data_IF_350067310823
#
_entry.id   IF_350067310823
#
_cell.length_a   1.000
_cell.length_b   1.000
_cell.length_c   1.000
_cell.angle_alpha   90.00
_cell.angle_beta   90.00
_cell.angle_gamma   90.00
#
_symmetry.space_group_name_H-M   'P 1'
#
loop_
_entity.id
_entity.type
_entity.pdbx_description
1 polymer ?
#
# COMPACT_ATOMS: atom_id res chain seq x y z
N UNK A 1 11.83 -29.21 4.86
CA UNK A 1 11.73 -27.53 5.57
C UNK A 1 12.08 -26.76 5.34
N UNK A 2 11.96 -26.73 3.72
CA UNK A 2 12.21 -25.25 3.43
C UNK A 2 10.66 -24.00 2.96
N UNK A 3 9.98 -24.66 2.54
CA UNK A 3 8.71 -23.87 1.87
C UNK A 3 7.86 -23.13 2.87
N UNK A 4 8.21 -23.55 4.59
CA UNK A 4 7.55 -22.77 5.52
C UNK A 4 8.33 -21.70 5.93
N UNK A 5 9.40 -21.86 5.19
CA UNK A 5 10.40 -20.59 6.42
C UNK A 5 9.80 -19.35 4.56
N UNK A 6 9.82 -19.56 3.61
CA UNK A 6 9.54 -18.80 2.67
C UNK A 6 8.00 -18.39 3.19
N UNK A 7 7.03 -18.69 3.38
CA UNK A 7 5.69 -18.65 4.01
C UNK A 7 5.51 -17.66 5.10
N UNK A 8 6.32 -17.84 6.36
CA UNK A 8 7.15 -16.75 7.08
C UNK A 8 7.38 -15.56 7.30
N UNK A 9 8.28 -15.60 5.96
CA UNK A 9 8.59 -14.52 5.74
C UNK A 9 7.89 -13.21 4.66
N UNK A 10 7.04 -13.58 4.43
CA UNK A 10 5.85 -12.74 4.20
C UNK A 10 5.01 -12.26 5.46
N UNK A 11 4.97 -12.56 6.29
CA UNK A 11 4.33 -12.60 8.11
C UNK A 11 5.19 -11.55 8.41
N UNK A 12 6.50 -11.73 8.80
CA UNK A 12 7.29 -10.78 9.35
C UNK A 12 7.96 -9.83 9.21
N UNK A 13 7.39 -9.23 7.92
CA UNK A 13 8.29 -7.69 7.31
C UNK A 13 7.20 -7.18 8.13
N UNK A 14 6.58 -7.09 8.94
CA UNK A 14 5.73 -5.87 9.50
C UNK A 14 6.22 -4.81 10.33
N UNK A 15 6.83 -5.31 10.83
CA UNK A 15 8.43 -4.34 11.36
C UNK A 15 9.26 -3.01 10.88
N UNK A 16 9.43 -3.65 9.45
CA UNK A 16 10.59 -2.77 8.87
C UNK A 16 10.13 -2.24 7.40
N UNK A 17 8.68 -1.86 7.27
CA UNK A 17 7.58 -1.49 5.96
C UNK A 17 7.50 -0.39 6.85
N UNK A 18 7.05 -0.21 8.09
CA UNK A 18 6.24 0.82 8.84
C UNK A 18 6.79 1.77 9.96
N UNK A 19 7.68 1.55 10.20
CA UNK A 19 8.47 2.60 10.73
C UNK A 19 9.03 3.39 10.12
N UNK A 20 8.66 4.70 10.17
CA UNK A 20 8.72 5.90 8.85
C UNK A 20 8.00 6.34 7.47
N UNK A 21 7.23 5.54 7.57
CA UNK A 21 5.50 5.82 6.94
C UNK A 21 4.46 6.62 7.20
N UNK A 22 4.44 8.07 6.91
CA UNK A 22 3.75 8.89 7.55
C UNK A 22 2.18 8.46 7.75
N UNK A 23 2.09 7.39 6.65
CA UNK A 23 0.28 6.57 7.36
C UNK A 23 0.07 6.13 8.33
N UNK A 24 1.66 5.38 9.02
CA UNK A 24 1.44 4.90 10.52
C UNK A 24 1.68 5.95 11.31
N UNK A 25 1.47 7.05 11.47
CA UNK A 25 1.13 8.22 12.52
C UNK A 25 -0.50 8.51 12.33
N UNK A 26 -0.82 8.78 11.42
CA UNK A 26 -2.77 8.44 11.16
C UNK A 26 -3.30 7.17 11.41
N UNK A 27 -3.01 5.85 10.95
CA UNK A 27 -3.46 4.73 10.92
C UNK A 27 -2.62 3.93 12.21
N UNK A 28 -3.73 3.08 12.44
CA UNK A 28 -3.01 2.03 13.13
C UNK A 28 -3.26 0.52 12.12
N UNK A 29 -2.13 -0.04 11.69
CA UNK A 29 -2.17 -1.13 10.60
C UNK A 29 -2.30 -2.16 11.20
N UNK A 30 -3.99 -3.18 11.06
CA UNK A 30 -3.82 -3.94 11.75
C UNK A 30 -3.32 -5.40 11.17
N UNK A 31 -3.72 -5.74 9.96
CA UNK A 31 -3.39 -6.65 9.50
C UNK A 31 -2.99 -6.96 7.86
N UNK A 32 -2.42 -7.50 6.90
CA UNK A 32 -2.75 -7.45 5.55
C UNK A 32 -3.93 -8.07 5.25
N UNK A 33 -4.64 -7.86 3.85
CA UNK A 33 -5.99 -8.55 3.77
C UNK A 33 -6.03 -9.10 2.06
N UNK A 34 -5.09 -8.31 1.60
CA UNK A 34 -5.33 -8.53 -0.02
C UNK A 34 -3.70 -8.00 -0.63
N UNK A 35 -4.00 -8.31 -2.02
CA UNK A 35 -2.77 -7.24 -2.95
C UNK A 35 -3.58 -6.86 -3.87
N UNK A 36 -3.19 -5.69 -4.39
CA UNK A 36 -4.18 -4.91 -5.55
C UNK A 36 -3.68 -4.05 -6.91
N UNK A 37 -4.18 -3.86 -7.72
CA UNK A 37 -3.71 -2.86 -9.00
C UNK A 37 -2.94 -3.98 -9.77
N UNK A 38 -2.11 -3.12 -10.59
CA UNK A 38 -1.48 -3.92 -11.83
C UNK A 38 -0.25 -4.72 -10.94
N UNK A 39 0.38 -5.98 -11.61
CA UNK A 39 0.94 -6.64 -10.62
C UNK A 39 1.33 -7.13 -9.48
N UNK A 40 0.09 -6.90 -8.70
CA UNK A 40 -0.04 -7.12 -7.32
C UNK A 40 0.68 -6.19 -6.38
N UNK A 41 1.28 -5.41 -7.02
CA UNK A 41 2.30 -4.23 -5.99
C UNK A 41 1.57 -3.70 -4.94
N UNK A 42 0.49 -3.20 -4.87
CA UNK A 42 -0.10 -2.82 -3.57
C UNK A 42 -0.30 -3.56 -2.83
N UNK A 43 0.06 -4.11 -1.28
CA UNK A 43 -0.39 -4.04 -0.81
C UNK A 43 -1.06 -3.46 0.27
N UNK A 44 -2.74 -4.47 0.30
CA UNK A 44 -3.62 -3.76 1.12
C UNK A 44 -3.72 -4.06 2.84
N UNK A 45 -3.75 -3.28 3.67
CA UNK A 45 -3.86 -3.67 4.89
C UNK A 45 -5.29 -2.80 5.09
N UNK A 46 -5.74 -3.38 5.97
CA UNK A 46 -6.67 -3.56 7.55
C UNK A 46 -6.28 -2.40 8.40
N UNK A 47 -6.81 -0.49 8.26
CA UNK A 47 -5.88 0.12 9.21
C UNK A 47 -7.76 0.81 9.66
N UNK A 48 -7.23 0.91 11.30
CA UNK A 48 -7.72 1.87 12.21
C UNK A 48 -7.53 3.41 11.98
N UNK A 49 -8.19 4.53 11.68
CA UNK A 49 -7.61 6.07 11.98
C UNK A 49 -7.77 5.96 13.01
N UNK A 50 -6.44 6.67 14.07
CA UNK A 50 -6.36 6.85 15.65
C UNK A 50 -7.12 8.05 15.83
N UNK A 51 -7.71 8.64 15.79
CA UNK A 51 -8.40 10.14 15.73
C UNK A 51 -9.94 9.45 15.74
N UNK A 52 -10.89 9.36 14.57
CA UNK A 52 -11.96 9.22 14.45
C UNK A 52 -12.60 7.55 15.11
N UNK A 53 -11.55 6.57 14.89
CA UNK A 53 -11.83 5.03 15.01
C UNK A 53 -12.14 4.83 13.88
N UNK A 54 -12.54 5.41 13.27
CA UNK A 54 -12.82 4.89 11.60
C UNK A 54 -12.33 3.59 10.69
N UNK A 55 -12.86 2.81 10.81
CA UNK A 55 -11.73 1.24 9.66
C UNK A 55 -11.66 1.69 8.54
N UNK A 56 -10.43 1.32 7.66
CA UNK A 56 -10.05 2.10 6.31
C UNK A 56 -9.23 1.33 5.77
N UNK A 57 -9.02 1.44 4.28
CA UNK A 57 -7.97 0.20 3.79
C UNK A 57 -6.99 1.07 3.47
N UNK A 58 -5.48 0.36 4.12
CA UNK A 58 -4.47 1.53 3.64
C UNK A 58 -3.58 0.57 2.53
N UNK A 59 -3.34 1.40 1.25
CA UNK A 59 -2.50 0.97 0.35
C UNK A 59 -1.20 1.05 0.92
N UNK A 60 -0.35 0.07 0.58
CA UNK A 60 1.43 0.41 0.52
C UNK A 60 2.07 -0.29 -0.38
N UNK A 61 3.06 0.18 -1.57
CA UNK A 61 3.82 -0.15 -2.14
C UNK A 61 5.06 -0.26 -1.59
N UNK A 62 5.66 -1.43 -1.88
CA UNK A 62 7.11 -1.71 -1.56
C UNK A 62 8.08 -1.59 -2.91
N UNK A 63 8.34 0.12 -2.61
CA UNK A 63 9.62 -0.13 -3.54
C UNK A 63 10.46 -0.92 -3.90
N UNK A 64 11.25 -1.67 -3.23
CA UNK A 64 12.00 -2.70 -2.92
C UNK A 64 11.15 -3.99 -4.64
N UNK A 65 10.03 -4.38 -4.51
CA UNK A 65 9.64 -4.93 -5.30
C UNK A 65 9.50 -4.26 -6.96
N UNK A 66 9.77 -3.28 -7.14
CA UNK A 66 10.36 -2.70 -8.17
C UNK A 66 11.65 -3.19 -8.55
N UNK A 67 13.09 -3.62 -7.42
CA UNK A 67 13.92 -3.90 -8.01
C UNK A 67 14.22 -4.82 -8.96
N UNK A 68 13.22 -5.92 -9.12
CA UNK A 68 12.75 -6.69 -10.51
C UNK A 68 13.24 -6.02 -11.80
N UNK A 69 12.71 -4.57 -11.60
CA UNK A 69 12.22 -4.12 -13.06
C UNK A 69 13.97 -3.21 -13.71
N UNK A 70 13.70 -3.10 -15.16
CA UNK A 70 14.52 -2.15 -15.31
C UNK A 70 14.45 -1.23 -14.81
N UNK A 71 14.87 0.25 -15.10
CA UNK A 71 15.04 1.27 -14.62
C UNK A 71 13.77 2.02 -15.60
N UNK A 72 13.47 1.40 -16.84
CA UNK A 72 12.67 2.11 -17.57
C UNK A 72 11.28 1.77 -17.15
N UNK A 73 10.66 0.28 -17.23
CA UNK A 73 9.54 -0.65 -15.87
C UNK A 73 9.71 0.24 -15.35
N UNK A 74 10.41 0.57 -14.23
CA UNK A 74 10.35 1.00 -13.17
C UNK A 74 9.07 2.58 -13.20
N UNK A 75 9.96 3.15 -13.97
CA UNK A 75 9.42 4.36 -14.04
C UNK A 75 8.26 4.80 -14.61
N UNK A 76 8.08 3.86 -15.71
CA UNK A 76 6.98 3.33 -16.11
C UNK A 76 5.67 3.24 -15.20
N UNK A 77 5.85 2.24 -14.87
CA UNK A 77 4.78 1.47 -13.18
C UNK A 77 4.38 2.52 -12.41
N UNK A 78 5.51 3.44 -11.95
CA UNK A 78 5.29 4.24 -10.63
C UNK A 78 4.49 5.39 -11.58
N UNK A 79 4.51 5.52 -13.17
CA UNK A 79 4.05 6.61 -13.71
C UNK A 79 2.12 6.17 -13.47
N UNK A 80 1.87 5.20 -14.35
CA UNK A 80 1.26 4.36 -14.15
C UNK A 80 -0.11 4.35 -12.34
N UNK A 81 0.52 4.39 -11.72
CA UNK A 81 0.32 3.75 -10.26
C UNK A 81 0.09 5.32 -9.86
N UNK A 82 0.37 6.18 -9.24
CA UNK A 82 0.29 8.12 -9.47
C UNK A 82 -0.43 8.55 -10.31
N UNK A 83 -0.67 7.88 -11.41
CA UNK A 83 -1.77 8.66 -12.54
C UNK A 83 -3.20 7.99 -12.16
N UNK A 84 -3.22 6.78 -11.30
CA UNK A 84 -4.19 5.69 -10.67
C UNK A 84 -4.68 6.49 -10.06
N UNK A 85 -3.85 6.70 -8.88
CA UNK A 85 -4.34 7.33 -7.34
C UNK A 85 -5.06 9.12 -8.01
N UNK A 86 -4.51 9.62 -8.49
CA UNK A 86 -4.66 11.25 -8.95
C UNK A 86 -6.29 11.13 -9.48
N UNK A 87 -6.55 10.20 -10.33
CA UNK A 87 -7.96 10.27 -10.75
C UNK A 87 -8.78 9.57 -9.62
N UNK A 88 -8.51 8.80 -8.97
CA UNK A 88 -9.38 8.54 -7.91
C UNK A 88 -9.84 9.28 -6.72
N UNK A 89 -8.59 10.23 -6.63
CA UNK A 89 -9.05 11.23 -5.49
C UNK A 89 -10.13 12.34 -5.72
N UNK A 90 -9.69 12.37 -7.06
CA UNK A 90 -11.72 13.10 -7.82
C UNK A 90 -12.56 12.21 -7.96
N UNK A 91 -12.86 11.19 -7.54
CA UNK A 91 -14.18 10.26 -8.49
C UNK A 91 -15.11 10.46 -7.00
N UNK A 92 -16.03 11.31 -6.37
CA UNK A 92 -17.28 11.39 -5.82
C UNK A 92 -18.35 10.64 -6.04
N UNK A 93 -18.39 9.38 -5.82
CA UNK A 93 -19.86 8.84 -6.27
C UNK A 93 -20.32 7.90 -5.16
N UNK A 94 -21.53 7.22 -4.42
CA UNK A 94 -22.13 7.02 -3.50
C UNK A 94 -21.42 5.11 -3.64
N UNK A 95 -21.30 4.63 -4.75
CA UNK A 95 -20.88 3.37 -5.19
C UNK A 95 -19.96 3.26 -5.59
N UNK A 96 -18.29 4.34 -5.03
CA UNK A 96 -17.13 4.14 -5.58
C UNK A 96 -16.63 4.93 -3.98
N UNK A 97 -15.64 3.49 -3.68
CA UNK A 97 -14.25 4.60 -2.51
C UNK A 97 -14.38 5.46 -2.94
N UNK A 98 -14.33 6.00 -1.37
CA UNK A 98 -13.93 7.79 -1.66
C UNK A 98 -11.93 7.24 -0.78
N UNK A 99 -11.47 8.15 -1.49
CA UNK A 99 -9.91 8.38 -1.09
C UNK A 99 -10.06 9.28 0.25
N UNK A 100 -9.39 8.74 0.90
CA UNK A 100 -9.63 9.38 2.59
C UNK A 100 -8.37 10.15 2.86
N UNK A 101 -6.94 9.63 2.02
CA UNK A 101 -5.64 10.24 2.14
C UNK A 101 -5.32 9.98 0.58
N UNK A 102 -4.63 10.85 0.16
CA UNK A 102 -4.10 10.90 -1.03
C UNK A 102 -2.65 10.13 -0.91
N UNK A 103 -1.89 10.04 -2.21
CA UNK A 103 -0.23 9.54 -1.84
C UNK A 103 0.71 10.08 -1.43
N UNK A 104 1.33 9.28 -0.60
CA UNK A 104 2.26 9.97 0.05
C UNK A 104 3.30 9.22 0.22
N UNK A 105 4.49 9.31 -0.01
CA UNK A 105 5.57 9.02 -0.55
C UNK A 105 7.02 9.01 0.87
N UNK A 106 7.39 8.08 1.32
CA UNK A 106 8.48 8.15 2.05
C UNK A 106 9.72 8.69 1.54
N UNK A 107 10.65 9.46 2.12
CA UNK A 107 11.82 10.26 1.22
C UNK A 107 12.82 9.21 1.39
#
# INVERSE_FOLDING_TARGET
MEMLNRIKSTVSNFSTVLPGNPVTREYEIVEHVASAGPALLWKVYKGIKKSTKEEGAVFVLEKKLLDRYSKHERETILTILKNGIARLTRLRHPSILTVQQALEESR
#
